data_IF_474007997600
#
_entry.id   IF_474007997600
#
_cell.length_a   1.000
_cell.length_b   1.000
_cell.length_c   1.000
_cell.angle_alpha   90.00
_cell.angle_beta   90.00
_cell.angle_gamma   90.00
#
_symmetry.space_group_name_H-M   'P 1'
#
loop_
_entity.id
_entity.type
_entity.pdbx_description
1 polymer ?
#
# COMPACT_ATOMS: atom_id res chain seq x y z
N UNK A 1 -44.03 -19.45 -46.93
CA UNK A 1 -44.77 -20.53 -46.50
C UNK A 1 -44.07 -21.15 -45.05
N UNK A 2 -44.74 -20.80 -43.95
CA UNK A 2 -46.21 -21.82 -43.64
C UNK A 2 -45.26 -23.14 -43.08
N UNK A 3 -44.19 -23.28 -41.62
CA UNK A 3 -45.15 -23.78 -40.53
C UNK A 3 -45.70 -24.68 -39.79
N UNK A 4 -45.26 -25.17 -38.64
CA UNK A 4 -45.83 -25.83 -37.88
C UNK A 4 -45.23 -27.49 -37.74
N UNK A 5 -44.43 -27.36 -36.42
CA UNK A 5 -45.51 -28.18 -35.21
C UNK A 5 -44.88 -28.63 -33.92
N UNK A 6 -44.66 -28.47 -33.05
CA UNK A 6 -45.94 -28.10 -31.60
C UNK A 6 -45.28 -28.29 -30.32
N UNK A 7 -45.93 -27.58 -29.85
CA UNK A 7 -45.59 -27.05 -28.46
C UNK A 7 -46.92 -27.62 -27.29
N UNK A 8 -46.06 -27.92 -26.19
CA UNK A 8 -46.98 -27.71 -24.87
C UNK A 8 -47.48 -29.22 -24.15
N UNK A 9 -47.40 -29.23 -22.67
CA UNK A 9 -46.94 -28.18 -21.50
C UNK A 9 -46.69 -28.59 -19.98
N UNK A 10 -46.63 -27.95 -19.11
CA UNK A 10 -46.53 -28.43 -17.43
C UNK A 10 -45.28 -28.27 -16.98
N UNK A 11 -45.19 -28.37 -15.69
CA UNK A 11 -45.62 -26.86 -15.01
C UNK A 11 -44.63 -26.57 -14.31
N UNK A 12 -45.00 -25.25 -13.24
CA UNK A 12 -44.24 -24.57 -12.05
C UNK A 12 -44.96 -25.06 -10.74
N UNK A 13 -44.63 -24.76 -9.92
CA UNK A 13 -43.86 -24.39 -8.93
C UNK A 13 -42.97 -24.42 -7.72
N UNK A 14 -42.04 -23.37 -7.67
CA UNK A 14 -41.75 -23.17 -6.15
C UNK A 14 -40.68 -22.24 -5.35
N UNK A 15 -40.53 -21.48 -5.50
CA UNK A 15 -40.13 -20.39 -4.69
C UNK A 15 -39.43 -20.86 -3.09
N UNK A 16 -38.80 -20.62 -2.46
CA UNK A 16 -38.54 -19.96 -0.76
C UNK A 16 -37.63 -19.63 -0.71
N UNK A 17 -38.16 -18.40 -0.35
CA UNK A 17 -37.90 -17.56 0.84
C UNK A 17 -36.21 -17.60 1.66
N UNK A 18 -36.25 -16.37 1.00
CA UNK A 18 -35.12 -15.29 1.67
C UNK A 18 -35.08 -15.90 3.37
N UNK A 19 -34.21 -16.30 4.25
CA UNK A 19 -33.93 -15.95 5.64
C UNK A 19 -32.82 -15.06 6.00
N UNK A 20 -32.67 -13.77 6.47
CA UNK A 20 -31.48 -13.59 6.74
C UNK A 20 -31.10 -14.15 7.98
N UNK A 21 -30.01 -14.44 8.11
CA UNK A 21 -29.27 -15.07 8.97
C UNK A 21 -27.75 -14.41 9.41
N UNK A 22 -28.12 -13.63 10.39
CA UNK A 22 -27.26 -12.55 11.19
C UNK A 22 -26.20 -13.61 11.71
N UNK A 23 -25.51 -13.59 11.88
CA UNK A 23 -24.28 -14.13 12.20
C UNK A 23 -23.83 -13.35 12.98
N UNK A 24 -23.82 -13.52 14.12
CA UNK A 24 -23.02 -12.71 15.57
C UNK A 24 -21.41 -13.22 15.96
N UNK A 25 -20.47 -12.25 16.05
CA UNK A 25 -19.43 -12.76 16.18
C UNK A 25 -19.16 -12.62 17.64
N UNK A 26 -18.77 -14.36 17.96
CA UNK A 26 -18.38 -14.60 19.14
C UNK A 26 -16.87 -13.92 20.14
N UNK A 27 -16.85 -12.87 20.73
CA UNK A 27 -16.27 -12.42 21.59
C UNK A 27 -15.93 -13.29 22.91
N UNK A 28 -14.34 -13.70 22.70
CA UNK A 28 -13.66 -14.66 23.83
C UNK A 28 -12.72 -14.13 24.91
N UNK A 29 -13.58 -13.80 25.82
CA UNK A 29 -12.85 -14.18 27.25
C UNK A 29 -11.00 -13.60 27.54
N UNK A 30 -11.02 -13.08 27.92
CA UNK A 30 -9.49 -12.45 28.72
C UNK A 30 -9.89 -12.81 30.28
N UNK A 31 -8.81 -14.11 30.78
CA UNK A 31 -8.68 -14.25 31.69
C UNK A 31 -7.66 -13.52 32.38
N UNK A 32 -8.64 -12.81 33.77
CA UNK A 32 -7.40 -11.55 34.51
C UNK A 32 -6.67 -12.79 35.51
N UNK A 33 -5.33 -12.59 35.64
CA UNK A 33 -4.85 -13.22 36.93
C UNK A 33 -4.51 -11.87 37.99
N UNK A 34 -4.72 -11.90 39.11
CA UNK A 34 -4.20 -10.72 40.02
C UNK A 34 -3.00 -10.91 40.40
N UNK A 35 -2.38 -10.05 40.02
CA UNK A 35 -1.19 -9.37 40.57
C UNK A 35 -1.27 -8.53 41.66
N UNK A 36 -1.01 -8.45 43.14
CA UNK A 36 -0.83 -7.70 44.17
C UNK A 36 0.15 -6.92 44.20
N UNK A 37 0.68 -5.39 44.63
CA UNK A 37 1.62 -5.22 45.08
C UNK A 37 1.48 -4.53 46.75
N UNK A 38 2.93 -5.04 46.94
CA UNK A 38 2.17 -4.00 48.81
C UNK A 38 2.76 -3.05 48.90
N UNK A 39 1.82 -2.54 49.83
CA UNK A 39 2.21 -0.98 50.35
C UNK A 39 3.77 -0.66 51.08
N UNK A 40 4.38 0.33 50.84
CA UNK A 40 5.48 0.97 51.82
C UNK A 40 4.73 2.64 51.97
N UNK A 41 4.47 3.13 52.57
CA UNK A 41 4.22 4.60 53.42
C UNK A 41 5.42 5.07 53.70
N UNK A 42 5.67 6.27 53.21
CA UNK A 42 6.45 7.74 53.54
C UNK A 42 5.30 8.63 52.94
N UNK A 43 5.25 9.75 53.66
CA UNK A 43 4.81 11.42 54.02
C UNK A 43 5.16 12.56 53.65
N UNK A 44 4.77 13.41 53.91
CA UNK A 44 4.44 14.62 52.86
C UNK A 44 5.56 15.90 53.16
N UNK A 45 5.03 16.58 52.16
CA UNK A 45 5.81 17.94 52.01
C UNK A 45 4.39 19.16 51.23
N UNK A 46 3.77 20.07 52.44
CA UNK A 46 2.80 20.81 52.41
C UNK A 46 2.65 21.89 50.48
N UNK A 47 1.17 22.33 50.71
CA UNK A 47 0.88 23.20 50.37
C UNK A 47 1.50 24.22 48.99
N UNK A 48 0.62 24.65 47.77
CA UNK A 48 -0.66 25.20 48.20
C UNK A 48 -1.52 25.87 47.00
N UNK A 49 -2.75 26.06 46.50
CA UNK A 49 -3.06 26.79 45.46
C UNK A 49 -3.60 25.97 43.90
N UNK A 50 -5.06 25.58 44.32
CA UNK A 50 -6.12 25.25 43.08
C UNK A 50 -6.56 26.65 42.64
N UNK A 51 -6.89 27.09 41.15
CA UNK A 51 -8.07 27.32 40.73
C UNK A 51 -8.59 26.70 39.43
N UNK A 52 -9.77 26.29 39.70
CA UNK A 52 -10.59 26.08 38.93
C UNK A 52 -10.68 25.69 37.48
N UNK A 53 -11.23 24.33 37.10
CA UNK A 53 -11.11 23.02 35.80
C UNK A 53 -12.42 23.78 35.27
N UNK A 54 -12.67 24.31 33.95
CA UNK A 54 -14.23 23.73 32.88
C UNK A 54 -13.99 22.15 32.82
N UNK A 55 -16.20 22.58 32.90
CA UNK A 55 -16.34 21.10 32.62
C UNK A 55 -16.74 20.57 31.48
N UNK A 56 -17.01 18.93 31.41
CA UNK A 56 -16.47 17.77 30.25
C UNK A 56 -17.11 18.56 28.82
N UNK A 57 -16.24 17.89 27.60
CA UNK A 57 -16.63 18.32 26.50
C UNK A 57 -17.96 17.43 25.81
N UNK A 58 -18.53 18.14 25.40
CA UNK A 58 -19.52 18.29 24.58
C UNK A 58 -18.96 17.40 23.58
N UNK A 59 -19.16 15.95 22.97
CA UNK A 59 -18.76 15.38 21.57
C UNK A 59 -19.45 16.33 20.10
N UNK A 60 -18.16 16.39 20.01
CA UNK A 60 -17.47 17.99 18.94
C UNK A 60 -18.37 16.77 17.56
N UNK A 61 -19.65 17.29 17.91
CA UNK A 61 -20.26 17.00 16.53
C UNK A 61 -19.52 17.44 15.03
N UNK A 62 -19.27 16.54 13.89
CA UNK A 62 -18.25 16.88 12.64
C UNK A 62 -18.98 18.58 12.37
N UNK A 63 -17.22 19.56 12.39
CA UNK A 63 -17.80 21.09 12.19
C UNK A 63 -17.07 20.85 10.86
N UNK A 64 -17.78 21.17 9.57
CA UNK A 64 -17.52 21.83 8.16
C UNK A 64 -16.35 22.54 8.33
N UNK A 65 -15.19 22.07 7.63
CA UNK A 65 -14.00 23.01 7.27
C UNK A 65 -14.38 24.40 7.53
N UNK A 66 -14.35 24.97 7.78
CA UNK A 66 -13.44 26.41 8.33
C UNK A 66 -12.96 27.20 7.29
N UNK A 67 -12.62 27.61 6.60
CA UNK A 67 -10.68 28.47 6.04
C UNK A 67 -10.87 29.01 6.68
N UNK A 68 -9.45 30.27 6.78
CA UNK A 68 -8.79 31.38 7.44
C UNK A 68 -9.52 32.57 7.42
N UNK A 69 -9.86 33.20 7.99
CA UNK A 69 -10.73 34.52 7.94
C UNK A 69 -9.53 35.59 7.03
N UNK A 70 -10.59 35.85 5.29
CA UNK A 70 -9.66 36.95 4.22
C UNK A 70 -10.47 37.82 4.94
N UNK A 71 -9.20 39.21 4.94
CA UNK A 71 -9.94 40.10 5.38
C UNK A 71 -10.90 40.75 4.11
N UNK A 72 -12.37 41.19 4.54
CA UNK A 72 -13.08 41.42 4.30
C UNK A 72 -13.09 42.87 3.40
N UNK A 73 -13.45 43.39 1.66
CA UNK A 73 -12.66 44.25 1.09
C UNK A 73 -13.93 45.27 1.86
N UNK A 74 -13.34 46.73 2.06
CA UNK A 74 -13.88 47.86 2.65
C UNK A 74 -15.05 48.24 2.15
N UNK A 75 -15.28 47.82 1.27
CA UNK A 75 -16.90 48.48 0.67
C UNK A 75 -18.17 47.67 1.26
N UNK A 76 -17.54 46.23 1.64
CA UNK A 76 -18.70 45.14 2.05
C UNK A 76 -18.72 45.07 3.97
N UNK A 77 -17.77 45.52 4.20
CA UNK A 77 -17.42 45.27 5.92
C UNK A 77 -18.59 45.48 6.94
N UNK A 78 -19.47 46.30 6.60
CA UNK A 78 -20.65 47.38 6.98
C UNK A 78 -21.81 46.44 6.53
N UNK A 79 -22.04 45.54 5.74
CA UNK A 79 -22.92 44.60 5.61
C UNK A 79 -23.46 43.53 6.31
N UNK A 80 -24.53 43.71 6.56
CA UNK A 80 -25.56 42.80 7.32
C UNK A 80 -25.12 41.34 6.70
N UNK A 81 -25.94 40.03 7.25
CA UNK A 81 -25.86 39.00 6.69
C UNK A 81 -26.61 38.88 5.19
N UNK A 82 -28.25 39.67 5.26
CA UNK A 82 -29.08 39.41 4.12
C UNK A 82 -28.12 40.47 3.08
N UNK A 83 -27.49 41.58 3.32
CA UNK A 83 -26.78 42.90 2.14
C UNK A 83 -25.90 41.79 1.65
N UNK A 84 -25.00 41.03 2.25
CA UNK A 84 -23.88 40.20 1.51
C UNK A 84 -24.17 39.12 0.51
N UNK A 85 -25.53 38.70 1.29
CA UNK A 85 -26.67 37.75 0.30
C UNK A 85 -26.96 38.11 -1.28
N UNK A 86 -27.33 39.25 -0.69
CA UNK A 86 -27.93 40.00 -2.03
C UNK A 86 -26.55 40.45 -2.88
N UNK A 87 -25.61 40.99 -3.03
CA UNK A 87 -24.44 40.72 -3.28
C UNK A 87 -24.44 39.89 -3.95
N UNK A 88 -24.08 38.64 -3.32
CA UNK A 88 -23.61 37.49 -4.14
C UNK A 88 -24.40 37.09 -5.07
N UNK A 89 -26.27 37.54 -4.74
CA UNK A 89 -27.16 36.62 -5.54
C UNK A 89 -26.99 38.03 -6.84
N UNK A 90 -26.68 38.96 -6.89
CA UNK A 90 -26.45 39.82 -7.56
C UNK A 90 -25.30 39.79 -8.58
N UNK A 91 -24.60 39.16 -8.23
CA UNK A 91 -22.61 39.25 -8.62
C UNK A 91 -22.38 40.47 -8.63
N UNK A 92 -23.01 41.28 -7.70
CA UNK A 92 -22.41 43.05 -7.83
C UNK A 92 -20.74 43.17 -7.21
N UNK A 93 -20.75 43.47 -8.18
CA UNK A 93 -18.70 43.65 -8.34
C UNK A 93 -17.75 43.13 -8.93
N UNK A 94 -16.67 42.79 -8.84
CA UNK A 94 -15.77 41.31 -9.69
C UNK A 94 -15.63 40.41 -8.43
N UNK A 95 -15.52 39.59 -8.89
CA UNK A 95 -15.84 38.10 -8.88
C UNK A 95 -15.00 38.04 -7.48
N UNK A 96 -13.55 38.07 -7.51
CA UNK A 96 -12.29 38.03 -6.39
C UNK A 96 -12.74 39.05 -5.20
N UNK A 97 -13.80 39.98 -5.34
CA UNK A 97 -14.06 40.70 -4.17
C UNK A 97 -15.48 40.46 -3.37
N UNK A 98 -16.03 39.76 -4.10
CA UNK A 98 -17.40 39.29 -3.32
C UNK A 98 -17.05 37.98 -3.00
N UNK A 99 -16.19 37.07 -3.53
CA UNK A 99 -15.76 35.92 -2.77
C UNK A 99 -15.22 35.44 -1.12
N UNK A 100 -14.84 36.82 -0.92
CA UNK A 100 -14.37 36.63 0.80
C UNK A 100 -16.04 36.49 1.91
N UNK A 101 -16.97 37.06 0.92
CA UNK A 101 -17.94 37.22 1.73
C UNK A 101 -18.99 35.36 1.98
N UNK A 102 -18.34 34.47 1.04
CA UNK A 102 -19.03 33.31 1.09
C UNK A 102 -18.33 32.65 2.61
N UNK A 103 -16.67 32.85 2.90
CA UNK A 103 -16.26 32.68 3.85
C UNK A 103 -16.80 33.28 5.11
N UNK A 104 -17.16 34.66 5.15
CA UNK A 104 -17.72 35.01 6.45
C UNK A 104 -19.41 34.61 6.51
N UNK A 105 -19.81 34.10 5.75
CA UNK A 105 -21.19 33.94 5.92
C UNK A 105 -20.82 32.32 6.15
N UNK A 106 -20.35 31.47 5.66
CA UNK A 106 -19.92 30.58 6.44
C UNK A 106 -19.64 30.37 7.81
N UNK A 107 -19.23 31.24 8.51
CA UNK A 107 -18.91 31.74 9.84
C UNK A 107 -19.95 32.39 10.73
N UNK A 108 -20.96 33.01 10.29
CA UNK A 108 -22.54 33.56 10.28
C UNK A 108 -23.15 32.07 10.63
N UNK A 109 -22.88 30.81 9.95
CA UNK A 109 -23.56 29.80 9.96
C UNK A 109 -24.34 29.69 8.61
N UNK A 110 -24.44 29.48 8.03
CA UNK A 110 -24.85 29.98 6.17
C UNK A 110 -23.94 28.35 5.49
N UNK A 111 -24.76 27.26 5.50
CA UNK A 111 -24.05 26.10 4.53
C UNK A 111 -24.04 26.13 3.17
N UNK A 112 -23.27 25.84 2.29
CA UNK A 112 -23.08 25.80 1.08
C UNK A 112 -24.45 25.72 0.39
N UNK A 113 -25.11 24.25 0.99
CA UNK A 113 -26.58 24.42 0.18
C UNK A 113 -27.47 25.81 0.37
N UNK A 114 -27.63 26.41 1.51
CA UNK A 114 -28.06 27.34 2.14
C UNK A 114 -27.93 28.50 1.30
N UNK A 115 -26.60 28.64 0.90
CA UNK A 115 -26.09 29.99 0.25
C UNK A 115 -26.48 29.49 -1.41
N UNK A 116 -26.23 28.41 -1.96
CA UNK A 116 -27.12 28.16 -3.55
C UNK A 116 -28.45 28.50 -3.26
N UNK A 117 -28.86 28.15 -2.55
CA UNK A 117 -30.46 27.78 -2.53
C UNK A 117 -30.99 29.54 -2.96
N UNK A 118 -30.12 30.52 -1.89
CA UNK A 118 -30.11 31.99 -1.98
C UNK A 118 -29.95 32.65 -2.90
N UNK A 119 -28.82 32.17 -3.56
CA UNK A 119 -27.64 33.23 -4.40
C UNK A 119 -27.45 32.31 -5.90
N UNK A 120 -28.33 30.83 -5.88
CA UNK A 120 -27.79 30.33 -7.12
C UNK A 120 -26.36 29.90 -7.34
N UNK A 121 -25.36 30.21 -6.58
CA UNK A 121 -23.98 29.87 -6.66
C UNK A 121 -23.28 28.51 -6.27
N UNK A 122 -23.35 27.83 -6.64
CA UNK A 122 -23.31 26.25 -6.68
C UNK A 122 -22.21 26.07 -5.58
N UNK A 123 -22.23 24.88 -4.69
CA UNK A 123 -20.91 24.51 -3.90
C UNK A 123 -19.99 24.59 -3.86
N UNK A 124 -19.39 23.84 -5.89
CA UNK A 124 -18.65 23.98 -6.56
C UNK A 124 -17.83 25.25 -6.98
N UNK A 125 -18.89 26.44 -7.46
CA UNK A 125 -18.50 27.59 -7.63
C UNK A 125 -17.97 28.08 -6.22
N UNK A 126 -18.96 28.25 -5.15
CA UNK A 126 -17.98 28.86 -3.98
C UNK A 126 -16.93 28.34 -3.43
N UNK A 127 -16.57 26.92 -3.81
CA UNK A 127 -15.27 26.41 -3.16
C UNK A 127 -13.82 27.06 -4.60
N UNK A 128 -14.76 27.14 -5.43
CA UNK A 128 -13.58 27.87 -6.74
C UNK A 128 -13.09 29.06 -6.49
N UNK A 129 -14.49 30.24 -6.35
CA UNK A 129 -14.25 31.50 -5.98
C UNK A 129 -13.52 31.77 -4.68
N UNK A 130 -13.76 31.10 -3.59
CA UNK A 130 -12.98 31.29 -1.88
C UNK A 130 -11.59 30.60 -2.37
N UNK A 131 -11.06 29.68 -3.11
CA UNK A 131 -10.00 29.61 -3.32
C UNK A 131 -8.92 30.22 -4.22
N UNK A 132 -9.59 30.37 -5.19
CA UNK A 132 -9.13 31.47 -6.66
C UNK A 132 -8.78 32.89 -6.14
N UNK A 133 -9.78 33.69 -4.43
CA UNK A 133 -9.33 34.70 -4.40
C UNK A 133 -7.98 34.87 -3.31
N UNK A 134 -7.93 33.57 -2.63
CA UNK A 134 -6.87 33.10 -2.20
C UNK A 134 -5.29 33.16 -2.40
N UNK A 135 -5.51 32.30 -3.92
CA UNK A 135 -4.61 32.77 -5.18
C UNK A 135 -4.11 34.00 -5.75
N UNK A 136 -5.84 34.58 -5.74
CA UNK A 136 -5.34 36.13 -5.87
C UNK A 136 -4.11 37.06 -5.16
N UNK A 137 -5.05 36.56 -4.10
CA UNK A 137 -4.25 37.63 -3.03
C UNK A 137 -2.63 37.19 -2.67
N UNK A 138 -2.49 35.90 -2.76
CA UNK A 138 -0.97 35.35 -2.90
C UNK A 138 -0.39 35.76 -4.01
N UNK A 139 -1.09 36.41 -5.28
CA UNK A 139 -0.22 36.73 -6.16
C UNK A 139 -0.10 38.35 -6.08
N UNK A 140 -0.85 38.86 -5.57
CA UNK A 140 -0.76 40.80 -4.93
C UNK A 140 0.69 40.77 -4.18
N UNK A 141 0.48 39.87 -3.28
CA UNK A 141 2.01 39.71 -1.92
C UNK A 141 3.25 39.47 -2.83
N UNK A 142 3.20 38.92 -4.32
CA UNK A 142 4.24 38.46 -5.07
C UNK A 142 3.97 39.48 -5.64
N UNK A 143 3.89 40.59 -5.76
CA UNK A 143 4.27 41.52 -7.04
C UNK A 143 3.81 41.24 -8.46
N UNK A 144 2.89 40.46 -8.49
CA UNK A 144 3.00 39.80 -10.12
C UNK A 144 2.21 41.40 -10.57
N UNK A 145 2.59 41.17 -12.27
CA UNK A 145 2.81 42.01 -12.83
C UNK A 145 1.08 42.99 -13.07
N UNK A 146 0.54 44.00 -13.06
CA UNK A 146 -0.27 44.51 -12.92
C UNK A 146 -1.29 44.18 -14.19
N UNK A 147 -0.59 43.82 -15.42
CA UNK A 147 -1.12 43.62 -16.70
C UNK A 147 -1.65 42.08 -16.87
N UNK A 148 -0.98 41.63 -16.30
CA UNK A 148 -1.21 39.67 -15.76
C UNK A 148 -2.40 39.88 -15.02
N UNK A 149 -2.72 40.63 -13.51
CA UNK A 149 -3.47 40.32 -13.16
C UNK A 149 -4.97 40.99 -13.33
N UNK A 150 -5.01 41.82 -14.25
CA UNK A 150 -6.11 42.46 -14.90
C UNK A 150 -6.67 41.57 -15.89
N UNK A 151 -6.31 40.63 -16.14
CA UNK A 151 -6.80 39.33 -16.94
C UNK A 151 -7.63 38.63 -16.37
N UNK A 152 -7.51 38.71 -14.94
CA UNK A 152 -8.45 37.94 -14.39
C UNK A 152 -9.48 38.57 -13.25
N UNK A 153 -9.67 39.69 -14.06
CA UNK A 153 -10.96 40.81 -13.33
C UNK A 153 -12.39 40.58 -13.90
N UNK A 154 -11.63 40.01 -15.27
CA UNK A 154 -13.33 39.77 -15.79
C UNK A 154 -13.80 37.80 -16.04
N UNK A 155 -13.07 37.62 -15.47
CA UNK A 155 -12.95 35.55 -15.11
C UNK A 155 -12.12 35.18 -14.71
N UNK A 156 -11.65 33.80 -14.93
CA UNK A 156 -10.21 33.08 -14.86
C UNK A 156 -9.77 32.73 -13.72
N UNK A 157 -11.38 32.63 -12.49
CA UNK A 157 -11.22 31.77 -10.81
C UNK A 157 -11.04 30.28 -11.36
N UNK A 158 -11.23 30.01 -11.95
CA UNK A 158 -11.37 28.44 -12.49
C UNK A 158 -9.78 27.77 -12.95
N UNK A 159 -8.74 28.97 -13.70
CA UNK A 159 -7.54 29.18 -14.34
C UNK A 159 -6.66 28.94 -12.47
N UNK A 160 -6.91 30.35 -12.11
CA UNK A 160 -6.65 30.30 -10.24
C UNK A 160 -6.63 29.33 -9.10
N UNK A 161 -7.51 28.62 -9.85
CA UNK A 161 -8.06 27.18 -8.68
C UNK A 161 -7.13 26.54 -9.07
N UNK A 162 -6.83 26.05 -10.35
CA UNK A 162 -5.97 25.21 -10.91
C UNK A 162 -4.80 24.85 -9.91
N UNK A 163 -4.08 26.17 -10.03
CA UNK A 163 -2.67 26.53 -9.40
C UNK A 163 -2.76 26.31 -7.75
N UNK A 164 -3.61 26.06 -7.49
CA UNK A 164 -3.81 26.32 -5.87
C UNK A 164 -2.41 25.96 -5.27
N UNK A 165 -2.17 24.33 -5.54
CA UNK A 165 -1.48 23.40 -4.72
C UNK A 165 0.19 24.10 -4.72
N UNK A 166 0.23 25.18 -5.87
CA UNK A 166 1.77 25.55 -6.10
C UNK A 166 2.00 26.78 -4.52
N UNK A 167 3.61 27.21 -4.59
CA UNK A 167 4.18 28.08 -3.75
C UNK A 167 3.35 29.38 -4.70
N UNK A 168 3.91 30.74 -3.39
CA UNK A 168 3.89 32.22 -3.75
C UNK A 168 4.58 32.70 -5.14
N UNK A 169 5.35 32.18 -4.74
CA UNK A 169 6.59 31.71 -6.36
C UNK A 169 6.20 31.43 -7.51
N UNK A 170 6.16 30.55 -7.40
CA UNK A 170 5.41 29.62 -8.19
C UNK A 170 4.16 29.62 -9.21
N UNK A 171 3.43 30.09 -8.29
CA UNK A 171 1.62 30.70 -9.00
C UNK A 171 2.14 32.05 -9.81
N UNK A 172 3.21 33.44 -9.47
CA UNK A 172 3.31 34.11 -10.30
C UNK A 172 4.05 34.00 -11.36
N UNK A 173 4.65 32.88 -11.72
CA UNK A 173 5.23 32.39 -12.89
C UNK A 173 4.61 31.94 -13.46
N UNK A 174 3.57 30.89 -12.55
CA UNK A 174 2.83 29.83 -13.87
C UNK A 174 1.64 30.72 -13.93
N UNK A 175 1.07 32.10 -13.71
CA UNK A 175 0.15 32.69 -13.89
C UNK A 175 0.78 33.65 -15.28
N UNK A 176 1.83 33.84 -15.23
CA UNK A 176 2.46 34.35 -16.50
C UNK A 176 2.29 33.69 -17.84
N UNK A 177 2.83 32.72 -17.36
CA UNK A 177 2.67 31.50 -18.69
C UNK A 177 1.30 31.07 -19.04
N UNK A 178 0.20 31.30 -18.19
CA UNK A 178 -1.16 30.82 -18.79
C UNK A 178 -1.43 31.91 -19.26
N UNK A 179 -1.70 33.26 -18.88
CA UNK A 179 -1.93 34.41 -19.76
C UNK A 179 -1.01 34.34 -20.99
N UNK A 180 -0.11 34.04 -21.37
CA UNK A 180 1.12 34.04 -22.32
C UNK A 180 0.56 33.23 -23.46
N UNK A 181 0.23 32.10 -23.51
CA UNK A 181 0.02 30.86 -23.57
C UNK A 181 -1.73 30.93 -24.06
N UNK A 182 -2.71 31.50 -23.33
CA UNK A 182 -4.04 31.34 -23.36
C UNK A 182 -4.21 29.94 -22.84
N UNK A 183 -3.73 29.34 -21.92
CA UNK A 183 -3.98 28.01 -21.47
C UNK A 183 -5.57 28.03 -20.33
N UNK A 184 -6.39 26.51 -21.23
CA UNK A 184 -7.52 26.76 -20.78
C UNK A 184 -7.68 25.87 -19.00
N UNK A 185 -8.70 25.95 -18.29
CA UNK A 185 -8.31 25.32 -17.04
C UNK A 185 -7.73 23.66 -16.97
N UNK A 186 -8.04 23.00 -18.10
CA UNK A 186 -6.96 21.72 -18.46
C UNK A 186 -5.81 21.73 -18.36
N UNK A 187 -5.42 22.32 -19.23
CA UNK A 187 -3.58 23.28 -19.49
C UNK A 187 -3.30 23.79 -18.40
N UNK A 188 -3.87 24.96 -17.61
CA UNK A 188 -3.73 25.16 -16.10
C UNK A 188 -3.21 24.27 -15.17
N UNK A 189 -4.42 23.11 -15.07
CA UNK A 189 -3.83 21.94 -14.31
C UNK A 189 -3.23 20.91 -14.32
N UNK A 190 -2.86 20.74 -15.87
CA UNK A 190 -1.50 20.40 -16.21
C UNK A 190 -0.01 20.61 -15.96
N UNK A 191 -0.07 21.95 -16.20
CA UNK A 191 1.25 22.92 -15.85
C UNK A 191 1.02 23.04 -14.49
N UNK A 192 0.31 23.14 -13.88
CA UNK A 192 0.21 23.07 -11.92
C UNK A 192 1.01 21.11 -11.66
N UNK A 193 0.32 20.47 -12.06
CA UNK A 193 0.88 19.30 -11.50
C UNK A 193 2.00 18.99 -12.34
N UNK A 194 2.57 19.12 -13.26
CA UNK A 194 3.98 19.74 -13.92
C UNK A 194 5.19 20.42 -13.08
N UNK A 195 4.40 21.34 -12.77
CA UNK A 195 5.53 22.26 -11.66
C UNK A 195 5.85 21.34 -10.55
N UNK A 196 4.43 20.98 -10.12
CA UNK A 196 4.68 20.22 -8.57
C UNK A 196 5.53 18.90 -8.59
N UNK A 197 5.34 18.08 -9.73
CA UNK A 197 6.34 16.63 -9.81
C UNK A 197 7.54 16.38 -10.13
N UNK A 198 8.25 17.97 -10.33
CA UNK A 198 9.15 18.04 -11.38
C UNK A 198 10.50 17.82 -10.15
N UNK A 199 10.56 18.64 -9.07
CA UNK A 199 11.86 18.21 -8.16
C UNK A 199 11.79 16.33 -7.76
N UNK A 200 10.49 16.14 -7.74
CA UNK A 200 10.50 14.92 -7.42
C UNK A 200 11.59 13.58 -8.52
N UNK A 201 11.78 14.11 -10.15
CA UNK A 201 12.04 13.66 -10.73
C UNK A 201 13.71 13.50 -11.13
N UNK A 202 14.55 13.85 -10.03
CA UNK A 202 15.90 14.40 -10.42
C UNK A 202 16.29 12.89 -11.00
N UNK A 203 16.13 11.55 -11.05
CA UNK A 203 16.75 10.79 -11.31
C UNK A 203 16.19 10.45 -12.75
N UNK A 204 15.06 10.69 -13.44
CA UNK A 204 14.26 10.31 -14.85
C UNK A 204 15.74 10.68 -15.84
N UNK A 205 15.74 10.28 -17.36
CA UNK A 205 16.91 10.58 -18.13
C UNK A 205 16.46 11.95 -18.55
N UNK A 206 17.25 12.91 -18.90
CA UNK A 206 16.76 13.98 -19.28
C UNK A 206 16.52 15.34 -18.48
N UNK A 207 16.41 14.87 -17.00
CA UNK A 207 16.02 15.79 -16.09
C UNK A 207 16.42 17.11 -16.08
N UNK A 208 18.17 16.85 -16.27
CA UNK A 208 18.68 18.41 -16.14
C UNK A 208 19.21 19.26 -17.44
N UNK A 209 18.24 18.63 -18.32
CA UNK A 209 18.28 19.39 -19.97
C UNK A 209 16.95 20.50 -19.70
N UNK A 210 15.69 20.64 -18.43
CA UNK A 210 14.97 21.18 -18.17
C UNK A 210 15.14 22.08 -17.12
N UNK A 211 14.43 23.39 -16.85
CA UNK A 211 14.69 24.09 -15.86
C UNK A 211 13.51 24.56 -15.47
N UNK A 212 13.73 24.35 -14.42
CA UNK A 212 12.87 24.52 -12.75
C UNK A 212 12.10 25.67 -12.97
N UNK A 213 12.67 26.97 -13.15
CA UNK A 213 11.76 27.91 -12.76
C UNK A 213 11.61 28.43 -13.97
N UNK A 214 11.63 27.80 -14.82
CA UNK A 214 10.67 28.20 -16.23
C UNK A 214 8.87 27.06 -15.67
N UNK A 215 7.79 27.55 -16.21
CA UNK A 215 6.60 26.66 -15.80
C UNK A 215 6.66 25.62 -17.63
N UNK A 216 6.96 26.34 -18.36
CA UNK A 216 7.08 25.63 -19.56
C UNK A 216 7.74 24.19 -19.83
N UNK A 217 8.87 24.31 -19.44
CA UNK A 217 10.56 23.21 -18.89
C UNK A 217 9.66 22.50 -18.32
N UNK A 218 9.28 22.81 -17.17
CA UNK A 218 8.43 21.37 -16.04
C UNK A 218 6.99 20.72 -17.06
N UNK A 219 6.19 21.71 -17.90
CA UNK A 219 5.39 20.94 -18.91
C UNK A 219 5.81 20.13 -19.87
N UNK A 220 6.82 20.58 -20.73
CA UNK A 220 7.76 20.03 -21.24
C UNK A 220 8.60 18.83 -21.18
N UNK A 221 8.75 18.87 -19.69
CA UNK A 221 9.70 17.19 -19.16
C UNK A 221 7.93 16.68 -18.66
N UNK A 222 6.90 16.61 -18.48
CA UNK A 222 5.94 16.26 -18.12
C UNK A 222 5.69 14.94 -19.67
N UNK A 223 5.92 16.39 -20.42
CA UNK A 223 5.15 15.29 -22.16
C UNK A 223 6.48 14.60 -22.51
N UNK A 224 8.07 15.05 -22.30
CA UNK A 224 9.10 13.99 -22.50
C UNK A 224 8.78 13.24 -21.55
N UNK A 225 8.55 12.83 -20.52
CA UNK A 225 8.61 12.05 -20.07
C UNK A 225 7.65 10.58 -20.36
N UNK A 226 6.33 10.91 -20.57
CA UNK A 226 5.16 10.80 -21.57
C UNK A 226 5.26 10.30 -22.32
N UNK A 227 6.28 10.34 -23.28
CA UNK A 227 6.63 10.06 -24.69
C UNK A 227 7.72 8.49 -24.50
N UNK A 228 8.18 8.52 -23.58
CA UNK A 228 9.40 7.85 -23.21
C UNK A 228 8.46 6.08 -22.27
N UNK A 229 7.43 6.51 -21.89
CA UNK A 229 6.04 5.15 -21.45
C UNK A 229 5.85 4.89 -23.16
N UNK A 230 5.58 5.30 -23.73
CA UNK A 230 5.34 4.85 -25.49
C UNK A 230 6.22 4.12 -26.22
N UNK A 231 5.86 3.14 -26.89
CA UNK A 231 7.12 1.81 -27.91
C UNK A 231 7.75 3.45 -28.49
N UNK A 232 9.17 2.77 -29.15
CA UNK A 232 9.57 3.14 -30.06
C UNK A 232 9.47 2.74 -31.06
N UNK A 233 9.61 2.96 -32.19
CA UNK A 233 8.69 3.93 -32.52
C UNK A 233 6.99 4.05 -32.41
N UNK A 234 6.30 4.99 -32.29
CA UNK A 234 4.76 4.71 -32.66
C UNK A 234 4.44 5.97 -32.60
N UNK A 235 3.29 6.37 -32.68
CA UNK A 235 2.72 7.80 -33.34
C UNK A 235 2.66 8.64 -31.78
N UNK A 236 1.75 8.04 -30.79
CA UNK A 236 1.75 8.38 -29.75
C UNK A 236 3.50 9.20 -28.76
N UNK A 237 3.74 8.60 -29.20
CA UNK A 237 5.38 9.07 -28.74
C UNK A 237 6.01 10.42 -29.35
N UNK A 238 5.80 10.53 -30.79
CA UNK A 238 5.75 11.91 -31.82
C UNK A 238 5.49 12.79 -31.28
N UNK A 239 3.72 11.80 -31.01
CA UNK A 239 2.70 13.46 -30.29
C UNK A 239 2.98 13.74 -29.52
N UNK A 240 3.67 13.22 -28.41
CA UNK A 240 3.78 13.78 -27.44
C UNK A 240 5.49 14.88 -27.15
N UNK A 241 6.45 14.30 -27.69
CA UNK A 241 7.58 14.95 -28.29
C UNK A 241 7.33 16.26 -29.04
N UNK A 242 6.26 16.12 -29.52
CA UNK A 242 5.70 17.51 -30.10
C UNK A 242 5.78 18.13 -29.27
N UNK A 243 3.79 17.83 -28.37
CA UNK A 243 3.86 18.77 -27.06
C UNK A 243 5.09 19.14 -26.24
N UNK A 244 6.29 18.64 -25.93
CA UNK A 244 7.15 18.48 -25.51
C UNK A 244 8.23 19.98 -25.84
N UNK A 245 8.20 19.95 -27.26
CA UNK A 245 8.60 21.02 -28.00
C UNK A 245 7.92 22.02 -28.12
N UNK A 246 6.34 22.02 -28.24
CA UNK A 246 5.81 23.27 -28.44
C UNK A 246 5.50 23.79 -27.02
N UNK A 247 6.00 23.45 -26.00
CA UNK A 247 6.11 23.86 -24.79
C UNK A 247 7.30 24.24 -23.79
N UNK A 248 8.48 23.69 -24.40
CA UNK A 248 9.54 23.73 -23.83
C UNK A 248 10.24 25.46 -24.25
N UNK A 249 10.68 26.59 -22.93
CA UNK A 249 11.51 27.32 -22.79
C UNK A 249 12.61 27.53 -22.97
N UNK A 250 13.52 26.70 -22.68
CA UNK A 250 14.12 26.80 -22.33
C UNK A 250 15.27 25.96 -23.93
N UNK A 251 16.69 26.15 -24.51
CA UNK A 251 16.93 26.11 -25.84
C UNK A 251 17.77 24.43 -25.16
N UNK A 252 17.97 24.37 -23.94
CA UNK A 252 18.42 23.10 -23.88
C UNK A 252 16.97 21.89 -23.81
N UNK A 253 16.14 22.60 -23.15
CA UNK A 253 15.11 21.47 -23.68
C UNK A 253 14.29 21.07 -24.95
N UNK A 254 14.71 22.67 -26.04
CA UNK A 254 14.48 22.16 -27.09
C UNK A 254 15.35 21.13 -27.85
N UNK A 255 16.70 21.37 -27.27
CA UNK A 255 17.26 20.37 -28.47
C UNK A 255 17.32 19.23 -27.69
N UNK A 256 17.06 18.91 -26.22
CA UNK A 256 17.20 17.57 -25.75
C UNK A 256 15.89 16.64 -26.51
N UNK A 257 14.22 17.60 -27.12
CA UNK A 257 13.38 17.19 -26.69
C UNK A 257 13.48 16.28 -28.46
N UNK A 258 13.97 17.73 -29.51
CA UNK A 258 14.29 17.89 -30.87
C UNK A 258 15.20 16.55 -31.13
N UNK A 259 16.48 16.19 -30.47
CA UNK A 259 17.48 15.06 -30.61
C UNK A 259 16.58 13.94 -29.97
N UNK A 260 15.81 13.35 -29.45
CA UNK A 260 15.07 12.52 -28.96
C UNK A 260 13.34 12.26 -30.16
N UNK A 261 13.45 13.40 -30.65
CA UNK A 261 12.51 13.12 -32.04
C UNK A 261 12.79 12.69 -33.44
N UNK A 262 14.33 13.50 -33.62
CA UNK A 262 14.78 13.10 -35.05
C UNK A 262 15.98 11.74 -34.09
N UNK A 263 16.19 11.19 -33.46
CA UNK A 263 16.94 10.42 -33.34
C UNK A 263 15.77 9.02 -33.15
N UNK A 264 14.46 9.18 -33.47
CA UNK A 264 13.61 8.15 -33.88
C UNK A 264 13.67 7.81 -35.42
N UNK A 265 14.21 8.53 -36.45
CA UNK A 265 14.16 7.95 -38.07
C UNK A 265 15.60 7.84 -38.38
N UNK A 266 16.65 8.48 -37.67
CA UNK A 266 17.99 8.19 -37.70
C UNK A 266 19.11 6.92 -36.45
N UNK A 267 17.88 6.58 -36.20
CA UNK A 267 18.42 4.88 -35.90
C UNK A 267 18.99 4.18 -37.30
N UNK A 268 19.85 4.98 -37.84
CA UNK A 268 20.79 4.04 -38.79
C UNK A 268 21.16 3.50 -37.64
N UNK A 269 20.68 1.90 -38.00
CA UNK A 269 21.70 0.68 -37.13
C UNK A 269 23.28 0.75 -36.71
N UNK A 270 23.36 1.69 -35.69
CA UNK A 270 24.78 1.60 -35.75
C UNK A 270 25.81 0.28 -36.03
N UNK A 271 26.41 0.36 -36.76
CA UNK A 271 27.38 -0.81 -37.54
C UNK A 271 27.99 -1.22 -35.74
N UNK A 272 27.02 -1.83 -34.80
CA UNK A 272 27.18 -2.61 -33.73
C UNK A 272 26.38 -3.71 -34.28
N UNK A 273 27.09 -4.61 -35.21
CA UNK A 273 26.69 -6.31 -35.73
C UNK A 273 26.63 -7.26 -33.85
N UNK A 274 26.36 -6.52 -33.25
CA UNK A 274 25.98 -7.35 -31.94
C UNK A 274 25.33 -6.94 -30.87
N UNK A 275 24.43 -5.81 -31.20
CA UNK A 275 22.94 -5.29 -30.60
C UNK A 275 21.85 -5.90 -30.53
N UNK A 276 22.06 -6.90 -31.96
CA UNK A 276 20.17 -8.06 -32.00
C UNK A 276 20.29 -9.03 -30.83
N UNK A 277 21.04 -9.21 -30.04
CA UNK A 277 20.47 -10.32 -29.12
C UNK A 277 21.35 -9.57 -27.76
N UNK A 278 21.08 -8.44 -27.48
CA UNK A 278 20.98 -7.90 -25.41
C UNK A 278 19.96 -8.40 -25.20
N UNK A 279 19.71 -10.18 -25.03
CA UNK A 279 19.46 -11.21 -23.87
C UNK A 279 18.80 -10.22 -22.63
N UNK A 280 17.92 -9.18 -22.50
CA UNK A 280 17.12 -8.66 -21.73
C UNK A 280 16.99 -9.53 -20.73
N UNK A 281 18.53 -9.56 -19.32
CA UNK A 281 17.66 -10.45 -18.08
C UNK A 281 16.49 -9.87 -17.22
N UNK A 282 15.26 -10.69 -17.54
CA UNK A 282 14.57 -10.23 -16.68
C UNK A 282 14.81 -10.16 -15.23
N UNK A 283 14.64 -8.43 -14.71
CA UNK A 283 14.99 -8.03 -13.24
C UNK A 283 13.29 -8.30 -12.44
N UNK A 284 13.65 -9.73 -11.89
CA UNK A 284 12.05 -9.10 -11.04
C UNK A 284 12.75 -8.93 -9.74
N UNK A 285 11.62 -8.18 -8.76
CA UNK A 285 11.38 -7.45 -7.80
C UNK A 285 10.86 -8.39 -6.95
N UNK A 286 11.46 -9.53 -5.76
CA UNK A 286 10.62 -10.46 -5.02
C UNK A 286 9.43 -9.93 -3.97
N UNK A 287 8.18 -9.97 -4.42
CA UNK A 287 7.38 -9.90 -3.41
C UNK A 287 7.46 -10.40 -1.78
N UNK A 288 6.80 -10.03 -0.64
CA UNK A 288 7.13 -10.34 0.77
C UNK A 288 6.46 -12.11 0.74
N UNK A 289 5.10 -11.76 -0.12
CA UNK A 289 4.65 -13.46 -0.50
C UNK A 289 4.91 -14.31 -1.74
N UNK A 290 6.04 -13.85 -2.43
CA UNK A 290 6.92 -14.98 -3.25
C UNK A 290 7.67 -16.12 -2.77
N UNK A 291 7.84 -16.12 -1.50
CA UNK A 291 8.58 -17.19 -1.01
C UNK A 291 7.61 -17.84 0.15
N UNK A 292 7.13 -18.82 -1.24
CA UNK A 292 5.44 -19.39 -0.22
C UNK A 292 4.38 -18.27 0.09
N UNK A 293 3.57 -19.17 0.39
CA UNK A 293 2.19 -17.89 0.86
C UNK A 293 2.89 -17.71 2.19
N UNK A 294 3.97 -17.89 2.30
CA UNK A 294 4.48 -17.94 4.41
C UNK A 294 5.37 -16.81 4.06
N UNK A 295 5.33 -15.70 5.35
CA UNK A 295 6.01 -14.94 5.07
C UNK A 295 7.55 -14.96 5.57
N UNK A 296 7.96 -15.89 5.99
CA UNK A 296 8.86 -17.00 5.83
C UNK A 296 9.21 -17.92 6.37
N UNK A 297 10.48 -18.64 6.15
CA UNK A 297 10.53 -19.85 5.67
C UNK A 297 11.83 -20.65 6.74
N UNK A 298 11.83 -21.64 6.67
CA UNK A 298 12.99 -22.65 7.89
C UNK A 298 13.24 -23.45 7.05
N UNK A 299 14.50 -23.41 6.80
CA UNK A 299 15.32 -24.71 5.67
C UNK A 299 15.94 -25.71 7.14
N UNK A 300 15.67 -26.56 7.30
CA UNK A 300 16.23 -28.15 7.81
C UNK A 300 16.84 -28.98 7.12
N UNK A 301 17.87 -29.37 7.75
CA UNK A 301 18.93 -30.63 7.61
C UNK A 301 17.79 -32.11 7.81
N UNK A 302 17.72 -32.83 6.19
CA UNK A 302 16.79 -34.19 6.76
C UNK A 302 17.29 -35.52 6.37
N UNK A 303 16.82 -36.46 7.66
CA UNK A 303 17.83 -38.04 8.08
C UNK A 303 16.74 -38.73 7.31
N UNK A 304 16.83 -39.71 6.64
CA UNK A 304 16.22 -40.70 6.81
C UNK A 304 15.67 -41.48 7.63
N UNK A 305 14.68 -42.06 8.27
CA UNK A 305 14.44 -43.00 9.43
C UNK A 305 15.10 -44.43 9.47
N UNK A 306 15.31 -44.75 8.24
CA UNK A 306 16.41 -45.97 7.97
C UNK A 306 17.74 -45.81 7.71
N UNK A 307 18.03 -44.94 8.31
CA UNK A 307 19.30 -44.57 8.32
C UNK A 307 20.08 -44.87 9.87
N UNK A 308 21.35 -44.91 10.04
CA UNK A 308 21.88 -44.72 11.28
C UNK A 308 21.53 -43.45 12.12
N UNK A 309 21.50 -43.82 13.08
CA UNK A 309 21.58 -42.69 14.12
C UNK A 309 22.36 -41.90 14.03
N UNK A 310 23.58 -42.39 13.76
CA UNK A 310 25.10 -41.52 14.14
C UNK A 310 24.70 -40.89 12.91
N UNK A 311 24.26 -40.99 11.64
CA UNK A 311 23.79 -40.07 10.42
C UNK A 311 23.38 -38.53 11.04
N UNK A 312 22.40 -38.88 11.63
CA UNK A 312 21.26 -37.78 12.06
C UNK A 312 21.64 -37.08 13.54
N UNK A 313 22.83 -37.56 14.42
CA UNK A 313 23.58 -36.29 14.90
C UNK A 313 24.68 -35.85 14.38
N UNK A 314 25.02 -36.43 13.08
CA UNK A 314 25.81 -35.44 12.16
C UNK A 314 25.50 -34.73 11.44
N UNK A 315 23.84 -34.79 11.16
CA UNK A 315 23.44 -33.41 10.15
C UNK A 315 23.87 -32.32 11.06
N UNK A 316 23.80 -31.29 10.16
CA UNK A 316 23.92 -29.77 10.71
C UNK A 316 23.19 -29.37 11.78
N UNK A 317 23.97 -28.54 13.22
CA UNK A 317 23.27 -28.21 14.08
C UNK A 317 22.58 -26.46 13.80
N UNK A 318 23.11 -25.77 13.26
CA UNK A 318 23.93 -24.63 12.79
C UNK A 318 23.11 -23.78 11.40
N UNK A 319 21.97 -23.38 11.02
CA UNK A 319 21.86 -23.17 9.78
C UNK A 319 21.13 -21.57 10.14
N UNK A 320 21.87 -20.47 9.79
CA UNK A 320 21.53 -19.24 9.65
C UNK A 320 21.24 -18.95 8.38
N UNK A 321 19.95 -18.24 8.33
CA UNK A 321 19.46 -17.82 7.54
C UNK A 321 19.81 -15.90 7.29
N UNK A 322 20.80 -15.10 6.84
CA UNK A 322 21.29 -14.08 6.66
C UNK A 322 21.10 -13.18 5.41
N UNK A 323 21.21 -11.91 5.71
CA UNK A 323 20.53 -10.54 4.44
C UNK A 323 19.87 -10.49 3.73
N UNK A 324 19.48 -9.68 3.21
CA UNK A 324 18.12 -9.75 2.07
C UNK A 324 17.48 -10.44 1.63
N UNK A 325 17.86 -11.54 1.84
CA UNK A 325 17.40 -12.17 0.59
C UNK A 325 17.38 -14.04 1.43
N UNK A 326 18.03 -14.16 2.74
CA UNK A 326 17.59 -14.88 3.24
C UNK A 326 18.29 -16.06 3.04
N UNK A 327 19.48 -15.80 2.85
CA UNK A 327 20.31 -17.18 2.16
C UNK A 327 20.70 -17.76 3.65
N UNK A 328 20.88 -19.07 3.48
CA UNK A 328 20.72 -19.85 4.78
C UNK A 328 21.89 -20.45 4.14
N UNK A 329 23.68 -20.60 5.52
CA UNK A 329 24.28 -20.97 5.50
C UNK A 329 24.70 -21.68 6.92
N UNK A 330 25.30 -23.12 5.85
CA UNK A 330 25.57 -24.15 7.06
C UNK A 330 26.27 -24.59 7.55
N UNK A 331 26.72 -24.79 9.14
CA UNK A 331 27.93 -25.40 9.45
C UNK A 331 28.74 -26.05 8.83
N UNK A 332 28.11 -26.95 8.32
CA UNK A 332 28.69 -27.85 7.17
C UNK A 332 28.03 -28.81 6.07
N UNK A 333 28.47 -28.88 5.06
CA UNK A 333 27.75 -29.20 4.06
C UNK A 333 26.93 -31.22 4.49
N UNK A 334 25.62 -30.97 4.03
CA UNK A 334 24.53 -31.68 3.78
C UNK A 334 23.47 -32.23 2.51
N UNK A 335 23.21 -33.68 2.46
CA UNK A 335 22.87 -33.94 1.51
C UNK A 335 21.56 -33.33 1.09
N UNK A 336 20.24 -33.39 2.32
CA UNK A 336 19.29 -33.73 2.08
C UNK A 336 18.59 -32.23 2.83
N UNK A 337 17.43 -31.23 2.02
CA UNK A 337 17.10 -30.10 2.96
C UNK A 337 15.47 -29.89 2.56
N UNK A 338 15.16 -29.42 3.68
CA UNK A 338 13.77 -29.10 3.17
C UNK A 338 13.72 -27.78 4.05
N UNK A 339 12.76 -27.02 3.13
CA UNK A 339 11.49 -25.82 3.47
C UNK A 339 10.49 -26.00 3.86
N UNK A 340 10.44 -25.68 4.63
CA UNK A 340 9.15 -25.08 5.34
C UNK A 340 8.77 -24.04 5.68
N UNK A 341 6.93 -23.49 5.83
CA UNK A 341 6.37 -22.39 6.23
C UNK A 341 7.47 -22.07 7.96
N UNK A 342 7.35 -21.22 8.15
CA UNK A 342 8.06 -20.60 9.39
C UNK A 342 6.56 -20.68 10.55
N UNK A 343 6.19 -21.64 10.33
CA UNK A 343 5.20 -21.56 11.63
C UNK A 343 5.64 -21.55 13.27
N UNK A 344 4.88 -21.02 14.05
CA UNK A 344 4.92 -21.09 15.06
C UNK A 344 5.78 -22.35 15.51
N UNK A 345 5.52 -23.62 16.01
CA UNK A 345 6.75 -24.31 16.07
C UNK A 345 7.74 -24.85 16.04
N UNK A 346 8.11 -23.73 14.73
CA UNK A 346 9.42 -23.86 13.76
C UNK A 346 10.05 -23.12 13.97
N UNK A 347 9.77 -21.38 14.22
CA UNK A 347 10.09 -19.78 14.74
C UNK A 347 10.72 -19.95 15.51
N UNK A 348 10.67 -21.04 16.95
CA UNK A 348 11.49 -21.19 17.87
C UNK A 348 12.59 -21.89 17.35
N UNK A 349 13.05 -22.86 17.08
CA UNK A 349 13.67 -23.43 16.56
C UNK A 349 15.17 -23.29 16.11
N UNK A 350 15.64 -22.04 16.89
CA UNK A 350 17.35 -21.61 16.51
C UNK A 350 18.05 -22.49 15.95
N UNK A 351 18.14 -23.59 16.91
CA UNK A 351 19.40 -24.50 16.73
C UNK A 351 19.31 -25.59 17.03
N UNK A 352 19.68 -26.44 16.22
CA UNK A 352 19.48 -28.18 17.25
C UNK A 352 18.35 -28.97 15.92
N UNK A 353 17.48 -27.93 15.17
CA UNK A 353 16.48 -28.57 14.48
C UNK A 353 17.01 -29.67 13.63
N UNK A 354 16.66 -31.09 13.02
CA UNK A 354 16.43 -31.52 11.95
C UNK A 354 15.12 -32.38 11.44
N UNK A 355 14.93 -32.64 10.49
CA UNK A 355 13.90 -33.40 10.05
C UNK A 355 14.21 -34.90 9.80
N UNK A 356 13.49 -35.70 10.50
CA UNK A 356 13.80 -37.47 10.21
C UNK A 356 12.37 -37.88 9.39
N UNK A 357 12.19 -38.44 7.93
CA UNK A 357 11.48 -38.59 6.87
C UNK A 357 11.53 -40.07 6.98
N UNK A 358 9.97 -40.40 7.16
CA UNK A 358 9.59 -41.60 7.72
C UNK A 358 8.80 -42.04 6.34
N UNK A 359 9.20 -43.26 6.16
CA UNK A 359 8.13 -43.74 4.60
C UNK A 359 6.67 -44.50 5.36
N UNK A 360 6.08 -44.49 6.50
CA UNK A 360 4.70 -44.88 7.33
C UNK A 360 4.82 -44.17 8.25
N UNK A 361 3.67 -43.78 8.54
CA UNK A 361 2.95 -42.85 10.04
C UNK A 361 3.11 -43.77 10.92
N UNK A 362 2.97 -44.91 10.92
CA UNK A 362 2.56 -46.02 12.00
C UNK A 362 3.56 -45.91 12.86
N UNK A 363 4.98 -45.10 13.05
CA UNK A 363 6.34 -44.79 13.77
C UNK A 363 5.55 -43.88 14.97
N UNK A 364 3.99 -42.74 14.51
CA UNK A 364 3.48 -42.43 15.72
C UNK A 364 2.68 -42.76 16.34
N UNK A 365 2.45 -42.65 17.98
CA UNK A 365 2.00 -43.67 18.58
C UNK A 365 0.29 -42.91 18.73
N UNK A 366 -0.24 -42.39 18.07
CA UNK A 366 -1.44 -42.01 17.92
C UNK A 366 -2.80 -42.70 17.03
N UNK A 367 -3.76 -42.71 18.11
CA UNK A 367 -4.69 -43.52 17.94
C UNK A 367 -5.39 -42.63 16.11
N UNK A 368 -4.72 -42.79 14.79
CA UNK A 368 -5.11 -41.98 13.28
C UNK A 368 -6.46 -43.35 12.62
N UNK A 369 -7.02 -42.73 11.96
CA UNK A 369 -7.62 -43.30 11.47
C UNK A 369 -6.76 -44.62 10.46
N UNK A 370 -7.63 -45.57 10.10
CA UNK A 370 -6.66 -46.61 9.07
C UNK A 370 -6.40 -46.30 7.94
N UNK A 371 -7.16 -45.41 7.33
CA UNK A 371 -6.34 -45.08 6.09
C UNK A 371 -5.22 -43.72 6.09
N UNK A 372 -4.91 -43.47 7.60
CA UNK A 372 -3.94 -42.49 7.66
C UNK A 372 -2.60 -43.15 8.10
N UNK A 373 -2.47 -44.41 8.02
CA UNK A 373 -1.51 -45.14 8.62
C UNK A 373 -0.34 -45.12 7.84
N UNK A 374 -0.90 -45.56 6.15
CA UNK A 374 0.58 -45.50 5.75
C UNK A 374 0.78 -44.89 4.25
N UNK A 375 1.16 -43.55 5.43
CA UNK A 375 1.38 -42.17 4.50
C UNK A 375 3.05 -41.74 4.89
N UNK A 376 3.74 -41.60 3.88
CA UNK A 376 4.97 -40.90 4.52
C UNK A 376 4.99 -39.50 5.64
N UNK A 377 5.88 -39.51 6.11
CA UNK A 377 5.33 -38.49 6.82
C UNK A 377 7.41 -37.51 7.28
N UNK A 378 7.27 -36.16 7.52
CA UNK A 378 8.55 -35.27 8.08
C UNK A 378 7.86 -35.13 9.41
N UNK A 379 8.91 -35.95 10.47
CA UNK A 379 9.19 -35.46 11.95
C UNK A 379 10.21 -34.43 11.98
N UNK A 380 9.66 -33.32 12.57
CA UNK A 380 11.03 -32.07 12.98
C UNK A 380 11.35 -32.37 14.51
N UNK A 381 12.31 -32.46 14.80
CA UNK A 381 12.65 -33.14 15.85
C UNK A 381 14.13 -31.64 16.84
N UNK A 382 13.84 -31.45 17.73
CA UNK A 382 14.96 -30.66 18.46
C UNK A 382 15.81 -31.55 19.17
N UNK A 383 17.19 -31.40 19.02
CA UNK A 383 17.86 -32.28 19.25
C UNK A 383 18.88 -31.58 20.36
N UNK A 384 18.37 -30.17 20.58
CA UNK A 384 18.87 -29.39 21.90
C UNK A 384 17.92 -30.38 22.96
N UNK A 385 16.98 -30.61 22.95
CA UNK A 385 16.20 -30.73 23.95
C UNK A 385 15.48 -32.33 24.25
N UNK A 386 16.84 -33.63 24.36
CA UNK A 386 16.90 -34.78 24.92
C UNK A 386 16.43 -35.33 26.08
N UNK A 387 15.68 -34.70 27.39
CA UNK A 387 15.89 -35.10 28.19
C UNK A 387 13.88 -35.28 28.33
N UNK A 388 13.44 -36.36 28.61
CA UNK A 388 12.39 -37.20 28.46
C UNK A 388 11.55 -36.76 30.36
N UNK A 389 11.29 -34.99 30.04
CA UNK A 389 10.72 -34.41 31.55
C UNK A 389 9.46 -34.59 31.54
N UNK A 390 8.41 -34.19 30.08
CA UNK A 390 7.43 -33.93 30.01
C UNK A 390 6.46 -35.52 29.34
N UNK A 391 5.16 -36.54 30.48
CA UNK A 391 5.01 -37.10 30.19
C UNK A 391 4.23 -37.45 29.13
N UNK A 392 3.26 -36.25 28.70
CA UNK A 392 2.28 -36.04 27.28
C UNK A 392 2.83 -35.56 25.83
N UNK A 393 4.35 -35.02 26.31
CA UNK A 393 5.30 -34.52 24.78
C UNK A 393 5.85 -36.08 24.00
N UNK A 394 5.76 -35.79 23.18
CA UNK A 394 6.43 -36.70 21.94
C UNK A 394 8.11 -36.47 21.87
N UNK A 395 8.72 -37.38 21.56
CA UNK A 395 10.57 -37.86 21.43
C UNK A 395 10.57 -39.06 20.35
N UNK A 396 11.76 -38.23 20.10
CA UNK A 396 12.08 -39.64 18.56
C UNK A 396 13.22 -40.13 19.34
N UNK A 397 13.03 -41.50 19.65
CA UNK A 397 14.27 -42.39 20.84
C UNK A 397 14.23 -43.99 19.65
N UNK A 398 14.97 -44.45 20.13
CA UNK A 398 15.24 -45.85 19.34
C UNK A 398 15.28 -47.27 20.31
N UNK A 399 14.33 -47.72 19.82
CA UNK A 399 13.45 -49.03 20.22
C UNK A 399 14.65 -50.25 19.40
N UNK A 400 14.13 -51.27 20.44
CA UNK A 400 15.16 -52.68 20.56
C UNK A 400 15.14 -52.92 18.66
N UNK A 401 16.21 -53.38 18.19
CA UNK A 401 16.58 -53.22 16.60
C UNK A 401 17.13 -52.45 16.06
N UNK A 402 16.99 -50.99 17.08
CA UNK A 402 17.99 -49.86 16.20
C UNK A 402 17.43 -49.20 15.42
N UNK A 403 15.84 -49.54 15.12
CA UNK A 403 14.84 -48.28 14.34
C UNK A 403 14.62 -46.97 14.97
N UNK A 404 14.63 -46.13 14.35
CA UNK A 404 14.06 -44.91 15.03
C UNK A 404 12.54 -44.96 14.94
N UNK A 405 12.09 -44.39 15.86
CA UNK A 405 10.24 -44.29 16.09
C UNK A 405 10.04 -43.15 16.97
N UNK A 406 8.17 -42.31 16.88
CA UNK A 406 8.43 -41.82 17.85
C UNK A 406 7.53 -42.15 19.32
N UNK A 407 7.82 -41.66 20.64
CA UNK A 407 6.86 -42.01 21.78
C UNK A 407 6.87 -40.97 22.80
N UNK A 408 5.44 -41.56 23.09
CA UNK A 408 4.90 -40.58 24.44
C UNK A 408 6.28 -41.14 25.49
N UNK A 409 6.50 -39.51 26.28
CA UNK A 409 6.88 -39.18 27.30
C UNK A 409 6.85 -40.25 28.71
N UNK A 410 5.70 -40.36 28.62
CA UNK A 410 4.95 -41.59 29.66
C UNK A 410 5.81 -43.47 29.28
N UNK A 411 5.29 -43.42 28.16
CA UNK A 411 5.49 -44.23 27.61
C UNK A 411 7.69 -45.18 27.65
N UNK A 412 8.22 -43.90 27.41
CA UNK A 412 10.21 -43.55 27.48
C UNK A 412 9.98 -44.06 28.84
N UNK A 413 9.49 -43.56 29.66
CA UNK A 413 9.82 -43.76 31.05
C UNK A 413 9.76 -44.47 31.94
N UNK A 414 8.41 -45.09 31.11
CA UNK A 414 8.23 -46.59 31.55
C UNK A 414 8.90 -48.00 31.26
N UNK A 415 9.79 -46.93 29.63
CA UNK A 415 10.90 -48.16 29.65
C UNK A 415 12.29 -48.13 30.29
N UNK A 416 12.30 -47.14 30.92
CA UNK A 416 13.23 -46.45 31.92
C UNK A 416 14.03 -45.79 31.29
N UNK A 417 13.77 -45.09 29.64
CA UNK A 417 15.04 -43.87 29.05
C UNK A 417 14.24 -42.90 29.37
N UNK A 418 15.39 -42.59 30.07
CA UNK A 418 15.64 -40.78 30.42
C UNK A 418 16.31 -39.79 29.22
N UNK A 419 16.68 -40.28 28.46
CA UNK A 419 17.21 -39.66 27.69
C UNK A 419 17.13 -40.01 26.19
N UNK A 420 16.27 -38.98 24.91
CA UNK A 420 16.07 -39.20 23.94
C UNK A 420 16.76 -38.94 22.99
N UNK A 421 16.56 -38.91 21.67
CA UNK A 421 16.56 -37.95 20.59
C UNK A 421 16.98 -36.98 20.31
N UNK A 422 16.10 -36.23 20.72
CA UNK A 422 15.67 -35.28 20.84
C UNK A 422 13.56 -35.01 20.69
N UNK A 423 13.44 -33.88 21.02
CA UNK A 423 11.47 -33.61 21.40
C UNK A 423 11.29 -33.56 20.10
N UNK A 424 10.26 -33.99 19.88
CA UNK A 424 9.62 -33.80 18.59
C UNK A 424 8.25 -32.61 18.85
N UNK A 425 8.55 -31.42 17.48
CA UNK A 425 8.04 -30.10 17.90
C UNK A 425 6.98 -30.13 16.62
N UNK A 426 7.13 -30.61 15.63
CA UNK A 426 6.53 -30.75 14.67
C UNK A 426 6.22 -32.30 13.58
N UNK A 427 4.65 -32.17 13.14
CA UNK A 427 4.98 -33.54 11.86
C UNK A 427 4.43 -33.16 10.96
N UNK A 428 4.68 -33.34 9.61
CA UNK A 428 4.15 -32.91 8.67
C UNK A 428 4.09 -34.08 7.67
N UNK A 429 2.48 -33.32 6.80
CA UNK A 429 2.22 -34.48 5.55
C UNK A 429 2.40 -34.15 4.70
N UNK A 430 2.33 -34.90 3.82
CA UNK A 430 2.89 -34.84 1.85
C UNK A 430 1.27 -33.80 1.73
N UNK A 431 1.11 -32.78 0.94
CA UNK A 431 -0.20 -32.15 0.72
C UNK A 431 -0.77 -33.29 -0.28
N UNK A 432 -2.42 -32.92 -0.32
CA UNK A 432 -3.22 -34.02 -1.30
C UNK A 432 -3.78 -33.36 -2.06
N UNK A 433 -3.31 -34.15 -3.67
CA UNK A 433 -4.37 -33.11 -4.27
C UNK A 433 -5.59 -33.08 -4.77
N UNK A 434 -6.36 -33.95 -3.92
CA UNK A 434 -7.90 -34.24 -4.38
C UNK A 434 -8.51 -32.89 -2.83
N UNK A 435 -8.20 -32.92 -2.34
CA UNK A 435 -8.55 -32.03 -1.02
C UNK A 435 -7.85 -30.48 -0.85
N UNK A 436 -6.61 -30.43 -1.07
CA UNK A 436 -5.90 -28.90 -0.92
C UNK A 436 -5.98 -28.30 -1.87
N UNK A 437 -6.52 -28.14 -3.11
CA UNK A 437 -6.54 -27.74 -4.35
C UNK A 437 -7.90 -26.56 -4.36
N UNK A 438 -7.29 -24.97 -3.46
CA UNK A 438 -8.39 -24.55 -3.18
C UNK A 438 -7.66 -23.31 -5.12
N UNK A 439 -7.25 -24.10 -5.23
CA UNK A 439 -6.61 -23.43 -6.80
C UNK A 439 -7.69 -24.08 -8.17
N UNK A 440 -8.69 -24.99 -8.15
CA UNK A 440 -9.45 -25.31 -8.69
C UNK A 440 -10.58 -24.20 -9.59
N UNK A 441 -9.85 -24.20 -11.17
CA UNK A 441 -10.35 -23.09 -11.66
C UNK A 441 -12.07 -23.03 -11.80
N UNK A 442 -12.97 -23.54 -11.27
CA UNK A 442 -14.19 -24.01 -10.92
C UNK A 442 -15.54 -23.11 -10.51
N UNK A 443 -14.29 -21.88 -9.10
CA UNK A 443 -15.13 -20.99 -8.63
C UNK A 443 -15.05 -19.59 -9.62
N UNK A 444 -15.63 -19.53 -10.90
CA UNK A 444 -15.85 -18.57 -11.24
C UNK A 444 -17.23 -18.34 -12.17
N UNK A 445 -18.11 -19.25 -11.26
CA UNK A 445 -19.28 -19.32 -11.94
C UNK A 445 -20.36 -18.27 -10.75
#
# INVERSE_FOLDING_TARGET
MLSSTSLKPITNPKIPFFSSFSIQNPSLLSFHLPFSPSKALLKPISATLIPSTPQPQQQQLYQPFRPPPSPLPPKFRSLDAQGRLDVLANRNGLWFEYAPLIPSLYQEGFSPPSIEEITGITGVEQNTLIVASQVRESLIQSKTDEDVMSFFDTGGAELLYEIRLLSASQRAEAVRYIVENGLDAKGAQDLARAMKDFPRRKMDKGWKSFEYGLPGDCLSFMYYRLSREHRNPSEQRTAALMQALQVAESESAKKEVSQELEGGEDEKPEKDDDLEYRVRVPVVRMQFGEVAEATSVVVLPVCMAEEDTKEMLEAPLECRSGGDFGVVEAEKGWKRWVVLPSWEPLAGLRHGGVVVAFSDARVIPWKSNRWYKEEAILVVTDRNRKEVEVDAAFYLAKVDGGRLKVDTGSALKEMGVKESLGTVVLVVRPPKEESDDQLSDEDWE
#
